data_IF_389099837563
#
_entry.id   IF_389099837563
#
_cell.length_a   1.000
_cell.length_b   1.000
_cell.length_c   1.000
_cell.angle_alpha   90.00
_cell.angle_beta   90.00
_cell.angle_gamma   90.00
#
_symmetry.space_group_name_H-M   'P 1'
#
loop_
_entity.id
_entity.type
_entity.pdbx_description
1 polymer ?
#
# COMPACT_ATOMS: atom_id res chain seq x y z
N UNK A 1 53.94 30.11 12.33
CA UNK A 1 53.50 30.48 10.78
C UNK A 1 53.18 29.26 10.39
N UNK A 2 51.74 29.14 10.66
CA UNK A 2 50.69 28.17 10.12
C UNK A 2 51.13 26.22 10.52
N UNK A 3 50.23 25.85 11.81
CA UNK A 3 49.54 24.67 11.90
C UNK A 3 49.40 23.81 10.67
N UNK A 4 49.39 22.68 10.82
CA UNK A 4 48.85 21.54 10.06
C UNK A 4 48.95 20.06 11.12
N UNK A 5 48.02 20.10 11.19
CA UNK A 5 48.27 18.21 12.70
C UNK A 5 48.38 17.00 12.13
N UNK A 6 49.07 16.71 13.59
CA UNK A 6 49.09 15.03 12.81
C UNK A 6 48.38 14.11 12.80
N UNK A 7 48.00 13.63 11.49
CA UNK A 7 47.59 12.47 11.04
C UNK A 7 46.67 11.22 11.92
N UNK A 8 45.67 11.75 12.51
CA UNK A 8 45.08 10.88 12.87
C UNK A 8 44.29 9.87 12.01
N UNK A 9 45.16 8.47 12.11
CA UNK A 9 44.90 7.12 12.03
C UNK A 9 43.29 6.73 11.96
N UNK A 10 42.52 7.35 11.90
CA UNK A 10 41.21 7.17 12.09
C UNK A 10 40.87 5.57 12.29
N UNK A 11 39.92 5.40 13.44
CA UNK A 11 39.31 3.72 13.52
C UNK A 11 39.42 3.16 12.48
N UNK A 12 38.66 4.03 11.94
CA UNK A 12 38.06 3.72 10.46
C UNK A 12 38.96 3.17 9.06
N UNK A 13 39.74 3.91 9.51
CA UNK A 13 40.88 3.17 8.14
C UNK A 13 41.65 2.30 8.67
N UNK A 14 42.12 1.94 9.71
CA UNK A 14 42.55 0.64 10.22
C UNK A 14 41.65 -0.68 10.45
N UNK A 15 40.56 -0.05 10.60
CA UNK A 15 39.16 -1.47 10.49
C UNK A 15 38.65 -1.72 8.72
N UNK A 16 38.86 -0.54 8.15
CA UNK A 16 38.66 -0.79 6.86
C UNK A 16 39.39 -2.12 6.07
N UNK A 17 40.82 -3.10 7.05
CA UNK A 17 41.25 -4.12 5.99
C UNK A 17 41.28 -5.53 6.96
N UNK A 18 40.21 -5.41 7.28
CA UNK A 18 39.46 -6.72 7.76
C UNK A 18 39.35 -7.57 6.74
N UNK A 19 39.61 -8.49 6.70
CA UNK A 19 38.99 -9.41 5.76
C UNK A 19 37.80 -10.10 5.56
N UNK A 20 38.20 -10.68 7.21
CA UNK A 20 37.15 -11.21 8.05
C UNK A 20 36.05 -10.68 8.73
N UNK A 21 36.02 -9.32 8.81
CA UNK A 21 34.84 -8.38 9.10
C UNK A 21 34.40 -7.85 7.64
N UNK A 22 34.53 -7.44 6.75
CA UNK A 22 34.32 -7.30 5.30
C UNK A 22 33.26 -8.60 5.24
N UNK A 23 33.93 -9.88 4.84
CA UNK A 23 33.04 -10.98 4.78
C UNK A 23 31.81 -11.18 5.82
N UNK A 24 31.92 -10.68 7.05
CA UNK A 24 31.11 -10.81 8.00
C UNK A 24 30.01 -10.02 7.95
N UNK A 25 30.41 -8.43 7.96
CA UNK A 25 29.00 -7.21 7.33
C UNK A 25 28.73 -7.76 5.61
N UNK A 26 29.30 -8.18 5.15
CA UNK A 26 28.72 -8.30 3.65
C UNK A 26 27.71 -9.59 3.95
N UNK A 27 28.30 -10.58 4.83
CA UNK A 27 27.04 -11.87 5.08
C UNK A 27 26.08 -11.47 5.82
N UNK A 28 26.22 -10.35 6.63
CA UNK A 28 24.92 -9.91 7.69
C UNK A 28 24.35 -8.68 6.72
N UNK A 29 24.56 -8.16 5.61
CA UNK A 29 24.37 -7.35 4.46
C UNK A 29 23.41 -8.23 3.57
N UNK A 30 23.98 -9.20 3.10
CA UNK A 30 23.62 -10.03 2.37
C UNK A 30 22.32 -11.07 3.17
N UNK A 31 22.39 -11.35 4.46
CA UNK A 31 21.27 -12.09 5.34
C UNK A 31 20.30 -10.78 5.45
N UNK A 32 20.54 -9.26 5.67
CA UNK A 32 19.38 -8.50 5.53
C UNK A 32 18.49 -8.14 4.64
N UNK A 33 19.22 -7.82 3.62
CA UNK A 33 18.87 -8.21 2.22
C UNK A 33 17.83 -9.45 2.01
N UNK A 34 18.32 -10.58 1.94
CA UNK A 34 16.88 -11.16 1.84
C UNK A 34 16.07 -11.66 2.86
N UNK A 35 15.93 -11.10 3.77
CA UNK A 35 15.23 -11.07 4.76
C UNK A 35 13.97 -9.86 4.34
N UNK A 36 14.90 -8.78 3.83
CA UNK A 36 13.47 -7.69 3.49
C UNK A 36 13.31 -8.18 2.28
N UNK A 37 13.88 -8.24 0.99
CA UNK A 37 13.52 -9.40 -0.04
C UNK A 37 12.11 -10.12 0.37
N UNK A 38 12.26 -11.14 1.07
CA UNK A 38 11.17 -12.10 1.64
C UNK A 38 10.05 -11.19 1.84
N UNK A 39 10.06 -9.99 2.75
CA UNK A 39 9.08 -9.51 3.15
C UNK A 39 8.18 -8.63 2.44
N UNK A 40 9.30 -8.15 1.71
CA UNK A 40 8.12 -7.32 0.38
C UNK A 40 7.48 -7.89 -0.29
N UNK A 41 8.05 -9.07 -0.81
CA UNK A 41 6.87 -9.99 -1.24
C UNK A 41 5.91 -11.25 -0.44
N UNK A 42 5.90 -11.38 0.60
CA UNK A 42 5.05 -11.51 1.40
C UNK A 42 3.99 -10.43 1.82
N UNK A 43 4.59 -9.24 1.56
CA UNK A 43 3.41 -8.15 1.84
C UNK A 43 2.03 -8.34 0.48
N UNK A 44 2.97 -8.80 -0.42
CA UNK A 44 1.72 -8.47 -1.83
C UNK A 44 1.36 -10.09 -2.28
N UNK A 45 0.72 -10.68 -1.55
CA UNK A 45 -0.75 -10.97 -1.98
C UNK A 45 -1.84 -10.84 -1.02
N UNK A 46 -1.82 -10.46 0.23
CA UNK A 46 -2.91 -10.01 0.82
C UNK A 46 -3.57 -8.59 0.60
N UNK A 47 -2.95 -7.83 -0.14
CA UNK A 47 -3.11 -6.26 -0.49
C UNK A 47 -4.05 -6.92 -1.60
N UNK A 48 -3.62 -7.98 -2.39
CA UNK A 48 -4.11 -7.90 -4.11
C UNK A 48 -5.42 -8.10 -4.20
N UNK A 49 -6.27 -9.01 -3.00
CA UNK A 49 -7.24 -9.14 -2.99
C UNK A 49 -8.12 -8.59 -1.75
N UNK A 50 -7.83 -7.54 -1.34
CA UNK A 50 -8.37 -6.86 -0.73
C UNK A 50 -10.44 -6.98 -1.20
N UNK A 51 -11.16 -7.49 -0.19
CA UNK A 51 -12.48 -7.45 -1.15
C UNK A 51 -12.67 -5.97 -1.43
N UNK A 52 -13.36 -5.96 -2.29
CA UNK A 52 -14.12 -4.62 -2.89
C UNK A 52 -15.19 -3.90 -1.18
N UNK A 53 -15.06 -2.61 -0.88
CA UNK A 53 -15.52 -2.40 0.55
C UNK A 53 -17.09 -2.43 0.23
N UNK A 54 -17.85 -2.94 1.20
CA UNK A 54 -19.24 -3.13 1.50
C UNK A 54 -20.24 -2.19 1.81
N UNK A 55 -21.34 -1.89 1.28
CA UNK A 55 -22.17 -1.17 1.55
C UNK A 55 -23.63 -1.30 1.65
N UNK A 56 -23.93 -1.20 2.99
CA UNK A 56 -25.46 -2.01 3.31
C UNK A 56 -26.47 -0.52 2.98
N UNK A 57 -27.31 -0.92 2.05
CA UNK A 57 -28.67 -0.08 1.62
C UNK A 57 -29.25 0.33 2.81
N UNK A 58 -29.72 1.70 3.16
CA UNK A 58 -30.38 1.92 4.01
C UNK A 58 -31.72 2.25 3.56
N UNK A 59 -33.10 2.81 4.36
CA UNK A 59 -34.08 3.10 4.18
C UNK A 59 -33.75 4.34 2.98
N UNK A 60 -34.49 4.90 1.86
CA UNK A 60 -34.33 5.73 1.34
C UNK A 60 -33.26 6.15 0.10
N UNK A 61 -32.06 5.28 0.68
CA UNK A 61 -30.82 5.53 -0.32
C UNK A 61 -31.40 4.84 -1.68
N UNK A 62 -30.94 5.80 -2.86
CA UNK A 62 -30.79 5.67 -4.10
C UNK A 62 -28.99 5.28 -4.49
N UNK A 63 -28.71 4.24 -5.85
CA UNK A 63 -27.41 4.49 -5.98
C UNK A 63 -26.69 5.85 -6.50
N UNK A 64 -27.31 6.67 -6.55
CA UNK A 64 -26.92 8.28 -6.59
C UNK A 64 -26.40 8.92 -5.18
N UNK A 65 -27.56 8.39 -4.43
CA UNK A 65 -27.31 9.16 -2.85
C UNK A 65 -26.37 8.19 -1.83
N UNK A 66 -26.22 7.05 -2.54
CA UNK A 66 -25.10 6.19 -2.19
C UNK A 66 -23.40 6.44 -2.66
N UNK A 67 -23.33 6.25 -3.56
CA UNK A 67 -22.26 7.43 -4.58
C UNK A 67 -21.55 8.72 -3.91
N UNK A 68 -23.02 9.59 -3.35
CA UNK A 68 -22.52 10.96 -2.43
C UNK A 68 -21.59 10.62 -1.51
N UNK A 69 -22.51 10.06 -0.79
CA UNK A 69 -22.08 9.17 0.64
C UNK A 69 -20.46 9.33 0.66
N UNK A 70 -20.27 7.96 -0.50
CA UNK A 70 -18.71 7.06 0.09
C UNK A 70 -18.44 7.99 -0.97
N UNK A 71 -18.26 8.55 -2.00
CA UNK A 71 -17.29 9.13 -2.47
C UNK A 71 -17.06 11.05 -2.57
N UNK A 72 -18.55 11.14 -2.30
CA UNK A 72 -18.68 12.70 -2.10
C UNK A 72 -19.22 13.22 -3.82
N UNK A 73 -19.48 12.58 -4.60
CA UNK A 73 -20.06 12.80 -5.59
C UNK A 73 -20.68 12.01 -6.10
N UNK A 74 -21.99 12.12 -6.83
CA UNK A 74 -22.75 11.18 -7.58
C UNK A 74 -22.70 10.62 -8.50
N UNK A 75 -21.26 10.72 -9.54
CA UNK A 75 -20.74 10.14 -10.82
C UNK A 75 -20.67 8.97 -10.90
N UNK A 76 -19.84 7.94 -9.65
CA UNK A 76 -19.81 7.10 -9.47
C UNK A 76 -20.81 5.86 -9.21
N UNK A 77 -22.42 6.25 -9.48
CA UNK A 77 -23.23 5.41 -9.55
C UNK A 77 -23.55 4.41 -10.32
N UNK A 78 -23.09 4.95 -11.93
CA UNK A 78 -23.01 3.65 -12.46
C UNK A 78 -21.90 2.87 -12.36
N UNK A 79 -21.01 2.85 -11.97
CA UNK A 79 -19.50 2.05 -11.55
C UNK A 79 -20.31 1.09 -10.29
N UNK A 80 -20.93 1.40 -9.56
CA UNK A 80 -21.32 0.99 -8.19
C UNK A 80 -22.84 0.16 -8.76
N UNK A 81 -23.60 -0.04 -10.00
CA UNK A 81 -24.48 -0.71 -10.83
C UNK A 81 -24.07 -1.73 -11.36
N UNK A 82 -22.82 -1.38 -12.37
CA UNK A 82 -22.47 -2.57 -12.94
C UNK A 82 -21.45 -3.48 -12.10
N UNK A 83 -20.60 -2.95 -11.11
CA UNK A 83 -19.90 -3.87 -10.20
C UNK A 83 -21.05 -4.85 -9.44
N UNK A 84 -22.13 -4.38 -9.29
CA UNK A 84 -23.17 -5.08 -8.45
C UNK A 84 -24.42 -5.62 -9.56
N UNK A 85 -24.24 -5.98 -10.48
CA UNK A 85 -24.98 -6.35 -11.65
C UNK A 85 -26.73 -5.50 -11.58
N UNK A 86 -26.43 -4.58 -11.29
CA UNK A 86 -28.01 -3.83 -10.93
C UNK A 86 -28.42 -3.12 -12.31
N UNK A 87 -29.04 -3.69 -13.05
CA UNK A 87 -29.73 -2.77 -14.38
C UNK A 87 -30.79 -1.62 -14.32
N UNK A 88 -30.78 -1.10 -15.34
CA UNK A 88 -32.59 -0.81 -15.50
C UNK A 88 -33.70 -1.35 -14.60
N UNK A 89 -34.29 -0.86 -14.21
CA UNK A 89 -34.75 0.86 -13.04
C UNK A 89 -33.81 1.16 -12.34
N UNK A 90 -32.10 0.37 -11.87
CA UNK A 90 -31.33 0.67 -11.29
C UNK A 90 -32.20 0.90 -9.85
N UNK A 91 -32.92 -0.06 -9.31
CA UNK A 91 -33.65 0.23 -7.69
C UNK A 91 -33.07 -0.64 -6.99
N UNK A 92 -32.68 -0.37 -6.35
CA UNK A 92 -31.75 -0.50 -4.63
C UNK A 92 -32.80 -0.88 -3.92
N UNK A 93 -33.04 -1.74 -2.61
CA UNK A 93 -33.51 -2.06 -1.19
C UNK A 93 -32.62 -1.91 -0.50
N UNK A 94 -33.44 -1.37 0.85
CA UNK A 94 -32.69 -1.73 1.94
C UNK A 94 -32.47 -2.28 2.77
N UNK A 95 -31.26 -3.23 3.30
CA UNK A 95 -30.34 -4.41 3.63
C UNK A 95 -29.88 -4.74 2.47
N UNK A 96 -29.90 -4.66 1.48
CA UNK A 96 -28.96 -4.96 0.71
C UNK A 96 -27.70 -4.55 0.37
N UNK A 97 -26.61 -5.87 0.54
CA UNK A 97 -25.35 -5.15 0.61
C UNK A 97 -24.30 -5.18 -1.20
N UNK A 98 -24.10 -3.67 -1.06
CA UNK A 98 -23.19 -2.84 -2.56
C UNK A 98 -21.64 -3.26 -2.43
N UNK A 99 -21.39 -3.69 -3.34
CA UNK A 99 -20.18 -3.54 -3.32
C UNK A 99 -19.80 -2.48 -4.14
N UNK A 100 -18.19 -1.85 -3.47
CA UNK A 100 -18.29 -0.15 -3.53
C UNK A 100 -16.76 -0.23 -4.32
N UNK A 101 -16.89 0.22 -6.16
CA UNK A 101 -15.75 0.13 -6.88
C UNK A 101 -14.00 1.06 -5.20
N UNK A 102 -13.10 0.67 -5.41
CA UNK A 102 -11.77 1.53 -5.18
C UNK A 102 -11.52 1.99 -6.01
N UNK A 103 -11.90 3.46 -5.98
CA UNK A 103 -11.64 4.49 -6.63
C UNK A 103 -9.76 4.68 -5.83
N UNK A 104 -8.76 4.25 -6.97
CA UNK A 104 -7.31 4.30 -6.55
C UNK A 104 -7.34 6.27 -7.06
N UNK A 105 -6.61 6.80 -6.07
CA UNK A 105 -6.13 8.28 -6.49
C UNK A 105 -5.03 7.84 -7.47
N UNK A 106 -5.12 7.48 -8.19
CA UNK A 106 -3.78 7.17 -9.45
C UNK A 106 -3.39 8.85 -9.87
N UNK A 107 -2.90 9.61 -8.83
CA UNK A 107 -1.74 10.29 -8.93
C UNK A 107 -2.06 12.21 -8.86
#
# INVERSE_FOLDING_TARGET
>A
MSLLQPDEITVEALMADLPMQRSARHQLELQTLSLLEGLTLAVNPLLQSAPNPQYVVKDGDSLQIVSLRLFGVIDYWRAIAELNRIDYPFVVYPGRVLQVPIIGNDG
#
